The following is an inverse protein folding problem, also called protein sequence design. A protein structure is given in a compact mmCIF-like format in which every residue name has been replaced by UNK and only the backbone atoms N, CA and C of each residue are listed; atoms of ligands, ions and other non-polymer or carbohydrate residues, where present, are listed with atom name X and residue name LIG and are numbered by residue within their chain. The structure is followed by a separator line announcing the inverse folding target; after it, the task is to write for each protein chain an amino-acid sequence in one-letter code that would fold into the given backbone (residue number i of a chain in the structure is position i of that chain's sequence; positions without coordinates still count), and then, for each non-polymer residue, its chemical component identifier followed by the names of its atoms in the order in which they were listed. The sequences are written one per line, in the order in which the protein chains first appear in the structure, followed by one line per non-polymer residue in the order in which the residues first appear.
data_IF_739388986695
#
_entry.id   IF_739388986695
#
_cell.length_a   1.000
_cell.length_b   1.000
_cell.length_c   1.000
_cell.angle_alpha   90.00
_cell.angle_beta   90.00
_cell.angle_gamma   90.00
#
_symmetry.space_group_name_H-M   'P 1'
#
loop_
_entity.id
_entity.type
_entity.pdbx_description
1 polymer ?
#
# COMPACT_ATOMS: atom_id res chain seq x y z
N UNK A 1 -10.08 -3.69 -63.44
CA UNK A 1 -9.95 -3.35 -62.06
C UNK A 1 -9.32 -1.87 -62.22
N UNK A 2 -9.73 -0.59 -61.97
CA UNK A 2 -9.65 0.64 -62.14
C UNK A 2 -8.84 1.09 -60.75
N UNK A 3 -8.19 1.91 -60.98
CA UNK A 3 -6.68 2.45 -60.40
C UNK A 3 -7.58 2.81 -58.85
N UNK A 4 -9.03 3.45 -59.16
CA UNK A 4 -9.58 3.88 -58.06
C UNK A 4 -10.22 2.92 -56.89
N UNK A 5 -10.72 1.68 -57.85
CA UNK A 5 -11.21 0.04 -57.00
C UNK A 5 -10.18 0.10 -55.90
N UNK A 6 -8.73 -0.04 -56.17
CA UNK A 6 -7.58 -0.68 -55.93
C UNK A 6 -7.35 0.03 -54.72
N UNK A 7 -7.53 1.79 -55.05
CA UNK A 7 -7.24 2.72 -53.49
C UNK A 7 -8.36 2.83 -52.31
N UNK A 8 -9.24 2.13 -52.85
CA UNK A 8 -10.42 2.19 -52.23
C UNK A 8 -9.96 0.80 -50.87
N UNK A 9 -9.98 -0.69 -52.10
CA UNK A 9 -9.72 -1.62 -50.96
C UNK A 9 -8.37 -1.16 -50.43
N UNK A 10 -7.63 -0.60 -50.14
CA UNK A 10 -6.24 -0.59 -49.89
C UNK A 10 -6.73 0.11 -48.61
N UNK A 11 -7.58 1.51 -48.67
CA UNK A 11 -7.96 2.37 -47.75
C UNK A 11 -8.55 1.61 -46.86
N UNK A 12 -10.07 0.49 -46.74
CA UNK A 12 -10.55 -0.20 -46.51
C UNK A 12 -9.75 -0.79 -45.73
N UNK A 13 -8.78 -1.62 -46.27
CA UNK A 13 -8.30 -2.83 -45.25
C UNK A 13 -7.03 -1.87 -44.65
N UNK A 14 -6.57 -0.80 -44.75
CA UNK A 14 -5.60 0.04 -43.76
C UNK A 14 -6.76 0.56 -42.58
N UNK A 15 -7.95 0.81 -42.93
CA UNK A 15 -8.86 1.27 -41.23
C UNK A 15 -9.03 -0.10 -40.72
N UNK A 16 -9.38 -1.39 -41.70
CA UNK A 16 -9.17 -2.50 -40.65
C UNK A 16 -8.56 -2.74 -40.03
N UNK A 17 -7.63 -2.96 -40.19
CA UNK A 17 -6.23 -2.94 -39.32
C UNK A 17 -5.92 -2.03 -38.46
N UNK A 18 -6.02 -0.77 -38.52
CA UNK A 18 -6.53 0.13 -37.32
C UNK A 18 -7.47 -0.37 -36.58
N UNK A 19 -8.81 -0.47 -37.02
CA UNK A 19 -9.44 -0.86 -36.19
C UNK A 19 -9.23 -2.39 -35.03
N UNK A 20 -8.35 -3.14 -35.88
CA UNK A 20 -8.11 -4.31 -35.15
C UNK A 20 -7.07 -4.46 -33.95
N UNK A 21 -6.12 -3.03 -34.25
CA UNK A 21 -4.71 -2.91 -33.49
C UNK A 21 -5.37 -1.83 -32.18
N UNK A 22 -6.51 -1.00 -32.72
CA UNK A 22 -7.22 -0.03 -31.24
C UNK A 22 -7.67 -1.41 -30.88
N UNK A 23 -8.70 -2.16 -31.43
CA UNK A 23 -9.71 -3.01 -30.68
C UNK A 23 -8.57 -4.45 -29.74
N UNK A 24 -7.47 -4.42 -29.99
CA UNK A 24 -6.80 -4.90 -28.88
C UNK A 24 -5.68 -4.34 -27.71
N UNK A 25 -5.98 -2.70 -27.71
CA UNK A 25 -5.71 -1.83 -26.53
C UNK A 25 -6.69 -1.77 -25.97
N UNK A 26 -8.02 -1.66 -26.21
CA UNK A 26 -8.96 -1.87 -25.22
C UNK A 26 -8.55 -2.17 -23.77
N UNK A 27 -9.23 -1.66 -22.85
CA UNK A 27 -9.23 -2.07 -21.42
C UNK A 27 -9.89 -3.70 -21.52
N UNK A 28 -9.62 -4.68 -20.91
CA UNK A 28 -9.95 -6.38 -20.46
C UNK A 28 -10.43 -5.95 -19.18
N UNK A 29 -11.60 -6.35 -18.19
CA UNK A 29 -11.78 -7.35 -16.96
C UNK A 29 -10.24 -8.02 -17.05
N UNK A 30 -9.71 -7.65 -15.39
CA UNK A 30 -9.06 -8.79 -15.19
C UNK A 30 -8.73 -9.75 -15.24
N UNK A 31 -8.26 -10.95 -16.14
CA UNK A 31 -8.02 -12.15 -15.89
C UNK A 31 -7.28 -12.86 -14.72
N UNK A 32 -7.72 -14.39 -14.48
CA UNK A 32 -7.77 -14.31 -13.21
C UNK A 32 -5.85 -14.54 -12.63
N UNK A 33 -5.80 -14.36 -11.31
CA UNK A 33 -4.64 -14.23 -10.63
C UNK A 33 -3.95 -15.23 -11.17
N UNK A 34 -2.68 -15.20 -11.45
CA UNK A 34 -1.35 -15.65 -11.55
C UNK A 34 -1.15 -16.97 -10.61
N UNK A 35 -0.79 -18.53 -11.15
CA UNK A 35 -0.45 -19.19 -10.15
C UNK A 35 1.12 -18.54 -9.37
N UNK A 36 1.26 -19.72 -8.35
CA UNK A 36 2.45 -19.70 -7.43
C UNK A 36 3.76 -19.63 -8.31
N UNK A 37 4.22 -20.78 -9.17
CA UNK A 37 5.21 -20.67 -9.83
C UNK A 37 5.16 -19.63 -10.90
N UNK A 38 4.42 -19.03 -11.87
CA UNK A 38 4.42 -17.72 -12.19
C UNK A 38 4.39 -16.39 -11.42
N UNK A 39 4.10 -16.37 -10.06
CA UNK A 39 4.30 -15.18 -8.97
C UNK A 39 6.14 -15.09 -8.88
N UNK A 40 6.67 -16.37 -8.73
CA UNK A 40 8.02 -16.51 -8.07
C UNK A 40 8.42 -16.14 -9.44
N UNK A 41 8.27 -16.93 -10.73
CA UNK A 41 9.45 -16.57 -11.76
C UNK A 41 9.25 -14.97 -12.08
N UNK A 42 8.16 -14.43 -12.42
CA UNK A 42 7.78 -12.79 -12.41
C UNK A 42 8.46 -12.22 -11.37
N UNK A 43 8.78 -12.32 -10.24
CA UNK A 43 9.43 -12.17 -8.88
C UNK A 43 10.76 -11.99 -9.01
N UNK A 44 11.15 -13.13 -9.48
CA UNK A 44 12.56 -13.23 -9.26
C UNK A 44 13.29 -12.21 -10.76
N UNK A 45 12.39 -11.93 -11.69
CA UNK A 45 12.63 -11.38 -13.18
C UNK A 45 12.34 -9.57 -12.74
N UNK A 46 11.56 -9.62 -11.64
CA UNK A 46 11.29 -7.93 -11.59
C UNK A 46 12.92 -7.91 -10.34
N UNK A 47 12.51 -8.03 -9.34
CA UNK A 47 13.45 -8.35 -8.42
C UNK A 47 14.33 -9.39 -7.97
N UNK A 48 15.67 -9.74 -8.58
CA UNK A 48 15.87 -11.32 -8.37
C UNK A 48 16.67 -11.11 -6.51
N UNK A 49 16.86 -10.48 -5.99
CA UNK A 49 17.18 -10.64 -4.52
C UNK A 49 16.39 -11.15 -3.67
N UNK A 50 14.76 -10.70 -4.11
CA UNK A 50 13.73 -11.38 -2.99
C UNK A 50 14.08 -12.89 -2.65
N UNK A 51 14.05 -13.80 -4.17
CA UNK A 51 14.11 -15.28 -3.89
C UNK A 51 12.75 -15.96 -3.18
N UNK A 52 11.86 -15.57 -3.58
CA UNK A 52 10.40 -16.25 -3.26
C UNK A 52 10.64 -17.56 -3.18
N UNK A 53 10.22 -18.33 -2.25
CA UNK A 53 9.87 -19.94 -2.15
C UNK A 53 8.96 -20.78 -2.09
N UNK A 54 8.08 -19.47 -1.58
CA UNK A 54 6.55 -19.94 -1.01
C UNK A 54 6.24 -18.55 -1.03
N UNK A 55 4.87 -19.01 -1.55
CA UNK A 55 3.54 -17.94 -2.10
C UNK A 55 3.03 -18.59 -0.56
N UNK A 56 2.48 -17.51 0.30
CA UNK A 56 1.58 -17.37 0.89
C UNK A 56 0.40 -17.38 1.41
N UNK A 57 -0.21 -16.14 0.51
CA UNK A 57 -1.52 -16.09 -0.27
C UNK A 57 -1.69 -15.24 -1.02
N UNK A 58 -2.47 -14.79 -1.85
CA UNK A 58 -3.21 -13.78 -3.33
C UNK A 58 -4.61 -13.21 -2.43
N UNK A 59 -3.64 -11.93 -1.78
CA UNK A 59 -4.69 -10.93 -1.00
C UNK A 59 -5.68 -10.13 -2.10
N UNK A 60 -6.68 -10.26 -2.88
CA UNK A 60 -6.83 -9.10 -4.09
C UNK A 60 -7.59 -7.75 -2.94
N UNK A 61 -6.74 -6.59 -2.94
CA UNK A 61 -6.97 -5.63 -2.49
C UNK A 61 -8.26 -4.75 -3.10
N UNK A 62 -8.10 -4.76 -4.25
CA UNK A 62 -9.34 -4.52 -5.51
C UNK A 62 -9.31 -6.00 -6.24
N UNK A 63 -10.31 -5.32 -7.39
CA UNK A 63 -10.48 -5.96 -9.14
C UNK A 63 -9.20 -6.01 -9.54
N UNK A 64 -8.37 -4.62 -9.40
CA UNK A 64 -7.37 -4.63 -10.25
C UNK A 64 -5.47 -4.92 -9.15
N UNK A 65 -6.26 -4.66 -8.10
CA UNK A 65 -4.74 -4.42 -6.78
C UNK A 65 -4.75 -6.43 -6.49
N UNK A 66 -3.43 -6.61 -6.36
CA UNK A 66 -3.08 -7.67 -5.46
C UNK A 66 -1.91 -7.66 -4.44
N UNK A 67 -2.16 -7.65 -2.95
CA UNK A 67 -0.81 -8.51 -2.39
C UNK A 67 -1.06 -9.45 -2.25
N UNK A 68 0.86 -10.29 -2.44
CA UNK A 68 0.91 -11.70 -2.48
C UNK A 68 2.01 -11.53 -1.02
N UNK A 69 2.31 -11.87 0.29
CA UNK A 69 3.20 -11.99 0.68
C UNK A 69 3.69 -13.61 0.86
N UNK A 70 4.96 -13.26 1.34
CA UNK A 70 5.98 -14.61 0.49
C UNK A 70 7.00 -14.88 1.50
N UNK A 71 7.51 -15.95 1.32
CA UNK A 71 8.63 -16.54 2.33
C UNK A 71 9.82 -17.34 1.05
N UNK A 72 11.28 -15.79 1.58
CA UNK A 72 12.33 -16.22 0.83
C UNK A 72 13.25 -17.51 1.25
N UNK A 73 14.09 -17.85 -0.20
CA UNK A 73 15.23 -18.72 0.35
C UNK A 73 15.79 -18.89 1.58
N UNK A 74 15.91 -17.47 1.91
CA UNK A 74 16.48 -17.34 3.25
C UNK A 74 15.80 -17.36 4.18
N UNK A 75 14.50 -17.82 4.73
CA UNK A 75 13.50 -17.83 5.89
C UNK A 75 13.52 -16.26 5.58
N UNK A 76 13.09 -15.39 4.97
CA UNK A 76 13.18 -13.72 4.84
C UNK A 76 11.30 -13.88 4.81
N UNK A 77 10.24 -12.80 5.67
CA UNK A 77 9.19 -13.05 5.35
C UNK A 77 9.03 -11.74 4.38
N UNK A 78 8.56 -11.85 2.93
CA UNK A 78 8.60 -10.18 2.50
C UNK A 78 7.44 -10.22 1.54
N UNK A 79 7.11 -9.51 0.62
CA UNK A 79 5.91 -8.80 0.45
C UNK A 79 6.27 -9.02 -1.14
N UNK A 80 5.08 -8.39 -2.48
CA UNK A 80 4.90 -8.30 -3.13
C UNK A 80 3.39 -7.91 -3.60
N UNK A 81 3.50 -6.71 -4.73
CA UNK A 81 2.31 -5.85 -4.72
C UNK A 81 1.96 -5.89 -5.99
N UNK A 82 1.31 -6.17 -6.69
CA UNK A 82 0.60 -6.37 -8.19
C UNK A 82 -1.08 -5.44 -8.71
N UNK A 83 -0.55 -5.14 -9.86
CA UNK A 83 -1.27 -4.14 -10.53
C UNK A 83 -1.87 -5.00 -12.20
N UNK A 84 -3.03 -5.53 -12.23
CA UNK A 84 -3.94 -5.18 -13.25
C UNK A 84 -3.40 -3.91 -14.12
N UNK A 85 -2.70 -3.76 -15.77
CA UNK A 85 -2.84 -3.02 -16.16
C UNK A 85 -1.80 -3.82 -17.57
N UNK A 86 -2.41 -2.94 -19.30
CA UNK A 86 -2.31 -3.00 -19.95
C UNK A 86 -3.12 -4.59 -20.60
N UNK A 87 -3.72 -5.11 -19.65
CA UNK A 87 -4.47 -6.45 -19.94
C UNK A 87 -2.94 -7.31 -19.40
N UNK A 88 -2.67 -7.28 -18.46
CA UNK A 88 -1.88 -8.46 -17.86
C UNK A 88 -1.71 -8.13 -16.20
N UNK A 89 -1.21 -9.10 -15.71
CA UNK A 89 -0.95 -8.70 -14.03
C UNK A 89 0.89 -8.00 -13.94
N UNK A 90 0.96 -7.46 -13.18
CA UNK A 90 2.36 -6.66 -13.48
C UNK A 90 2.43 -7.00 -11.62
N UNK A 91 4.38 -7.17 -11.53
CA UNK A 91 4.58 -6.63 -10.49
C UNK A 91 4.89 -5.31 -10.09
N UNK A 92 4.28 -4.47 -9.31
CA UNK A 92 4.87 -2.53 -9.28
C UNK A 92 5.67 -2.59 -8.26
N UNK A 93 5.92 -3.29 -6.93
CA UNK A 93 6.51 -3.05 -6.16
C UNK A 93 7.01 -4.98 -5.35
N UNK A 94 8.40 -4.67 -4.59
CA UNK A 94 8.66 -6.38 -4.55
C UNK A 94 9.23 -6.14 -2.98
N UNK A 95 9.49 -6.24 -1.78
CA UNK A 95 9.99 -5.82 -0.38
C UNK A 95 10.47 -7.06 0.24
N UNK A 96 12.25 -7.21 0.57
CA UNK A 96 12.47 -8.29 1.17
C UNK A 96 11.82 -8.20 2.68
N UNK A 97 11.18 -7.37 3.05
CA UNK A 97 10.71 -6.77 4.14
C UNK A 97 8.98 -6.88 4.70
N UNK A 98 8.88 -7.49 5.40
CA UNK A 98 7.19 -7.81 5.97
C UNK A 98 6.81 -6.58 6.56
N UNK A 99 7.40 -5.49 7.33
CA UNK A 99 7.18 -4.16 7.70
C UNK A 99 5.00 -3.81 7.07
N UNK A 100 4.71 -3.26 8.12
CA UNK A 100 3.12 -2.69 7.84
C UNK A 100 3.05 -1.38 6.72
N UNK A 101 2.52 -1.70 5.69
CA UNK A 101 2.45 -0.50 4.80
C UNK A 101 0.80 0.01 4.69
N UNK A 102 0.40 1.16 4.06
CA UNK A 102 -0.74 0.94 3.93
C UNK A 102 -1.28 1.15 2.27
N UNK A 103 -1.85 0.52 1.80
CA UNK A 103 -2.41 0.68 0.32
C UNK A 103 -3.57 1.60 0.23
N UNK A 104 -3.51 2.55 -0.28
CA UNK A 104 -4.32 3.74 0.16
C UNK A 104 -5.20 3.54 -1.53
N UNK A 105 -6.46 2.54 -1.85
CA UNK A 105 -7.22 2.19 -2.61
C UNK A 105 -8.37 3.70 -2.94
N UNK A 106 -8.95 3.32 -4.16
CA UNK A 106 -9.73 4.64 -4.04
C UNK A 106 -11.09 4.89 -3.22
N UNK A 107 -11.59 3.61 -2.88
CA UNK A 107 -12.73 3.71 -1.85
C UNK A 107 -12.62 3.86 -0.31
N UNK A 108 -11.47 2.61 0.18
CA UNK A 108 -10.66 2.49 1.40
C UNK A 108 -9.48 2.06 1.27
N UNK A 109 -8.85 3.10 2.32
CA UNK A 109 -7.19 2.34 2.60
C UNK A 109 -7.20 0.89 3.60
N UNK A 110 -6.26 0.16 3.21
CA UNK A 110 -5.86 -0.86 4.21
C UNK A 110 -4.41 -1.36 4.67
N UNK A 111 -4.41 -1.46 5.69
CA UNK A 111 -3.35 -1.89 6.59
C UNK A 111 -3.26 -3.10 5.51
N UNK A 112 -1.40 -3.38 5.42
CA UNK A 112 -0.73 -4.82 5.35
C UNK A 112 0.23 -5.04 5.89
N UNK A 113 0.55 -6.46 6.16
CA UNK A 113 1.70 -7.04 6.85
C UNK A 113 1.66 -8.29 6.59
N UNK A 114 3.71 -8.67 6.93
CA UNK A 114 3.63 -10.13 6.93
C UNK A 114 4.78 -10.30 7.47
N UNK A 115 4.70 -10.16 9.01
CA UNK A 115 5.54 -10.58 10.00
C UNK A 115 6.35 -11.97 10.14
N UNK A 116 7.40 -11.99 10.40
CA UNK A 116 8.55 -13.58 10.68
C UNK A 116 7.48 -13.40 12.13
N UNK A 117 7.45 -14.77 12.43
CA UNK A 117 7.32 -15.42 13.49
C UNK A 117 8.17 -15.37 14.17
N UNK A 118 9.65 -15.64 14.12
CA UNK A 118 10.85 -15.48 15.09
C UNK A 118 11.22 -14.09 15.56
N UNK A 119 9.77 -12.85 15.15
CA UNK A 119 9.98 -11.85 15.83
C UNK A 119 8.93 -11.62 17.60
N UNK A 120 8.30 -12.69 17.44
CA UNK A 120 7.19 -12.85 18.82
C UNK A 120 6.66 -12.14 18.83
N UNK A 121 5.99 -11.12 17.94
CA UNK A 121 4.89 -9.95 18.20
C UNK A 121 3.61 -10.56 18.34
N UNK A 122 3.40 -10.64 19.04
CA UNK A 122 1.66 -10.66 19.45
C UNK A 122 0.97 -9.86 19.20
N UNK A 123 0.73 -8.67 18.89
CA UNK A 123 0.08 -8.04 18.56
C UNK A 123 0.60 -6.52 17.72
N UNK A 124 -0.02 -6.25 16.89
CA UNK A 124 0.35 -4.57 16.42
C UNK A 124 -0.56 -3.85 16.77
N UNK A 125 -0.34 -2.21 16.97
CA UNK A 125 -1.55 -1.53 17.57
C UNK A 125 -0.98 -0.13 16.48
N UNK A 126 -2.26 0.59 15.46
CA UNK A 126 -1.80 1.23 14.86
C UNK A 126 -2.72 2.77 15.80
N UNK A 127 -1.53 3.46 15.59
CA UNK A 127 -2.50 4.95 16.34
C UNK A 127 -2.65 6.02 14.83
N UNK A 128 -3.79 6.63 14.81
CA UNK A 128 -3.81 7.92 14.12
C UNK A 128 -3.76 8.96 15.38
N UNK A 129 -2.70 9.92 14.84
CA UNK A 129 -2.48 10.54 15.87
C UNK A 129 -2.13 12.34 15.04
N UNK A 130 -2.55 13.35 15.71
CA UNK A 130 -2.26 14.79 15.39
C UNK A 130 -1.46 15.22 16.54
N UNK A 131 -0.75 16.07 16.05
CA UNK A 131 0.45 16.43 17.28
C UNK A 131 -0.52 17.43 17.95
N UNK A 132 -0.12 18.06 19.07
CA UNK A 132 -0.86 19.53 19.59
C UNK A 132 0.19 20.29 19.47
N UNK A 133 -0.13 21.43 18.93
CA UNK A 133 0.32 22.66 18.32
C UNK A 133 0.35 23.26 19.42
N UNK A 134 0.90 24.74 19.86
CA UNK A 134 0.75 25.80 20.31
C UNK A 134 1.97 26.62 19.74
N UNK A 135 1.03 27.87 19.31
CA UNK A 135 1.98 29.03 18.54
C UNK A 135 1.38 30.57 18.90
N UNK A 136 2.48 31.00 19.22
CA UNK A 136 2.12 32.91 19.43
C UNK A 136 2.80 33.64 18.13
N UNK A 137 2.59 34.20 17.70
CA UNK A 137 2.38 35.25 16.52
C UNK A 137 1.87 36.40 17.05
N UNK A 138 2.66 37.85 16.62
CA UNK A 138 1.80 38.80 16.88
C UNK A 138 1.22 39.13 17.92
N UNK A 139 1.06 38.73 19.12
CA UNK A 139 0.80 38.66 20.63
C UNK A 139 -0.58 37.58 20.41
N UNK A 140 -0.77 36.73 19.28
CA UNK A 140 -2.06 36.07 19.84
C UNK A 140 -1.50 34.60 19.72
N UNK A 141 -1.89 34.09 20.85
CA UNK A 141 -1.84 32.62 21.25
C UNK A 141 -2.95 31.56 20.17
N UNK A 142 -2.27 30.89 19.33
CA UNK A 142 -2.94 29.54 19.03
C UNK A 142 -2.58 28.15 19.51
N UNK A 143 -3.78 27.63 19.75
CA UNK A 143 -3.61 26.22 20.34
C UNK A 143 -4.50 25.24 19.72
N UNK A 144 -3.79 24.60 19.43
CA UNK A 144 -4.16 23.21 18.19
C UNK A 144 -4.40 22.19 19.25
N UNK A 145 -5.44 21.39 19.63
CA UNK A 145 -5.42 20.12 20.70
C UNK A 145 -5.13 18.90 19.88
N UNK A 146 -3.86 18.29 20.15
CA UNK A 146 -3.96 16.86 19.93
C UNK A 146 -4.80 15.81 19.62
N UNK A 147 -5.10 14.81 19.08
CA UNK A 147 -5.54 13.50 18.71
C UNK A 147 -5.02 12.23 18.38
N UNK A 148 -5.55 11.44 19.65
CA UNK A 148 -4.78 10.05 19.16
C UNK A 148 -6.23 8.52 19.57
N UNK A 149 -5.74 7.84 17.93
CA UNK A 149 -6.90 6.63 18.24
C UNK A 149 -6.24 5.58 17.69
N UNK A 150 -6.77 4.75 18.69
CA UNK A 150 -5.65 3.30 18.82
C UNK A 150 -6.84 2.24 18.06
N UNK A 151 -5.76 1.34 16.82
CA UNK A 151 -7.13 0.50 16.52
C UNK A 151 -5.49 -0.66 16.40
N UNK A 152 -5.95 -1.78 17.02
CA UNK A 152 -5.41 -3.13 17.31
C UNK A 152 -5.65 -4.39 16.34
N UNK A 153 -4.42 -4.79 16.23
CA UNK A 153 -4.49 -6.62 15.11
C UNK A 153 -3.89 -7.61 16.27
N UNK A 154 -4.15 -8.24 15.98
CA UNK A 154 -3.90 -9.94 17.18
C UNK A 154 -3.15 -10.85 15.73
N UNK A 155 -1.94 -11.19 16.19
CA UNK A 155 -1.18 -11.69 14.91
C UNK A 155 -1.33 -13.73 15.61
N UNK A 156 -1.93 -14.12 16.55
CA UNK A 156 -2.27 -15.80 16.87
C UNK A 156 -2.29 -16.80 15.84
N UNK A 157 -3.10 -16.30 14.89
CA UNK A 157 -3.26 -17.78 13.81
C UNK A 157 -2.43 -17.07 12.50
N UNK A 158 -2.05 -15.88 11.76
CA UNK A 158 -2.03 -15.59 10.91
C UNK A 158 -0.90 -14.42 11.07
N UNK A 159 0.52 -14.44 10.94
CA UNK A 159 1.47 -13.46 10.33
C UNK A 159 1.78 -12.99 9.38
N UNK A 160 0.22 -12.92 8.71
CA UNK A 160 0.43 -11.91 7.80
C UNK A 160 -1.30 -11.62 7.47
N UNK A 161 -1.56 -10.63 6.82
CA UNK A 161 -2.63 -9.80 6.57
C UNK A 161 -3.15 -9.08 5.70
N UNK A 162 -4.41 -7.86 5.46
CA UNK A 162 -4.88 -7.35 5.29
C UNK A 162 -6.14 -7.21 5.77
N UNK A 163 -5.90 -5.41 6.23
CA UNK A 163 -7.06 -4.90 7.26
C UNK A 163 -7.63 -3.59 6.84
N UNK A 164 -9.04 -3.75 6.71
CA UNK A 164 -8.97 -2.03 6.52
C UNK A 164 -9.09 -1.12 7.64
N UNK A 165 -8.76 -0.02 7.17
CA UNK A 165 -9.08 1.26 8.18
C UNK A 165 -10.35 1.59 8.60
N UNK A 166 -10.41 1.35 10.06
CA UNK A 166 -11.75 1.52 10.48
C UNK A 166 -12.69 2.76 10.20
N UNK A 167 -13.83 2.84 10.13
CA UNK A 167 -14.34 3.70 9.30
C UNK A 167 -14.46 5.11 9.95
N UNK A 168 -14.68 4.85 11.15
CA UNK A 168 -13.92 6.22 11.69
C UNK A 168 -12.87 7.21 11.55
N UNK A 169 -11.67 6.09 11.42
CA UNK A 169 -10.55 6.79 10.96
C UNK A 169 -10.30 7.30 9.23
N UNK A 170 -11.12 6.85 8.41
CA UNK A 170 -11.48 6.84 6.87
C UNK A 170 -12.77 8.41 6.80
N UNK A 171 -13.21 8.41 7.39
CA UNK A 171 -14.31 10.07 7.83
C UNK A 171 -13.42 10.90 8.15
N UNK A 172 -12.74 10.86 9.45
CA UNK A 172 -12.01 11.60 9.77
C UNK A 172 -11.03 12.13 8.82
N UNK A 173 -9.97 10.97 8.49
CA UNK A 173 -9.05 11.79 7.37
C UNK A 173 -9.91 12.36 6.24
N UNK A 174 -10.57 12.29 5.48
CA UNK A 174 -11.52 12.66 4.63
C UNK A 174 -12.27 14.16 4.86
N UNK A 175 -12.62 14.07 6.10
CA UNK A 175 -13.04 15.84 6.91
C UNK A 175 -11.82 16.60 6.51
N UNK A 176 -10.71 15.72 7.13
CA UNK A 176 -9.68 17.07 7.57
C UNK A 176 -8.94 17.37 5.99
N UNK A 177 -8.55 16.40 5.16
CA UNK A 177 -8.09 16.77 3.89
C UNK A 177 -9.21 17.89 2.86
N UNK A 178 -10.53 17.50 3.21
CA UNK A 178 -11.55 18.84 3.00
C UNK A 178 -11.11 19.87 3.67
N UNK A 179 -10.95 19.92 4.67
CA UNK A 179 -10.91 21.05 5.37
C UNK A 179 -9.44 22.04 4.66
N UNK A 180 -8.29 21.18 4.71
CA UNK A 180 -6.97 21.66 4.95
C UNK A 180 -7.37 22.11 2.89
N UNK A 181 -7.87 21.23 2.18
CA UNK A 181 -8.41 21.68 0.79
C UNK A 181 -9.26 23.14 0.79
N UNK A 182 -10.03 23.28 1.60
CA UNK A 182 -10.78 24.64 1.67
C UNK A 182 -9.65 26.04 2.22
N UNK A 183 -9.36 25.61 2.89
CA UNK A 183 -8.11 26.59 4.04
C UNK A 183 -7.06 26.91 2.88
N UNK A 184 -7.07 26.49 1.74
CA UNK A 184 -5.61 27.04 0.61
C UNK A 184 -5.35 28.82 0.63
N UNK A 185 -5.48 29.27 1.98
CA UNK A 185 -5.58 30.87 2.13
C UNK A 185 -4.21 31.35 2.84
N UNK A 186 -4.11 30.16 4.35
CA UNK A 186 -3.89 29.83 5.28
C UNK A 186 -2.33 29.38 5.73
N UNK A 187 -1.22 29.95 4.84
CA UNK A 187 -0.20 29.56 4.93
C UNK A 187 0.76 29.63 6.89
N UNK A 188 -0.06 30.36 7.54
CA UNK A 188 0.44 29.84 8.93
C UNK A 188 -0.60 28.64 9.20
N UNK A 189 -1.29 27.79 9.17
CA UNK A 189 -2.20 26.62 9.19
C UNK A 189 -1.14 25.75 8.58
N UNK A 190 -0.68 25.97 7.33
CA UNK A 190 -0.10 24.73 7.16
C UNK A 190 1.39 24.13 7.30
N UNK A 191 2.23 24.99 8.81
CA UNK A 191 3.23 24.36 9.20
C UNK A 191 3.02 23.47 10.63
N UNK A 192 2.62 22.02 9.85
CA UNK A 192 1.95 21.57 10.86
C UNK A 192 1.07 20.22 10.58
N UNK A 193 2.04 19.52 10.25
CA UNK A 193 1.65 17.95 10.29
C UNK A 193 0.14 17.50 10.59
N UNK A 194 -0.21 16.65 9.51
CA UNK A 194 -1.64 16.31 9.24
C UNK A 194 -2.02 15.05 9.73
N UNK A 195 -3.19 14.27 9.74
CA UNK A 195 -2.73 13.29 10.72
C UNK A 195 -2.37 12.67 10.08
N UNK A 196 -1.95 11.71 10.85
CA UNK A 196 -0.57 10.40 10.65
C UNK A 196 -0.81 9.25 11.32
N UNK A 197 -0.66 8.00 10.77
CA UNK A 197 -0.71 6.63 10.82
C UNK A 197 0.44 6.25 11.26
N UNK A 198 0.82 5.49 12.67
CA UNK A 198 2.44 5.15 13.49
C UNK A 198 1.35 3.89 13.41
N UNK A 199 2.73 3.00 14.22
CA UNK A 199 2.50 1.54 14.39
C UNK A 199 3.61 1.30 15.73
N UNK A 200 2.68 0.17 16.63
CA UNK A 200 3.85 -0.31 17.88
C UNK A 200 3.37 -1.60 17.54
N UNK A 201 4.92 -2.28 18.18
CA UNK A 201 4.31 -3.76 18.07
C UNK A 201 4.67 -4.44 19.61
N UNK A 202 3.83 -5.49 19.80
CA UNK A 202 3.39 -5.72 21.26
C UNK A 202 3.68 -7.33 21.17
N UNK A 203 4.41 -7.84 21.69
CA UNK A 203 4.69 -9.24 22.54
C UNK A 203 3.13 -10.12 22.98
N UNK A 204 3.16 -11.29 23.11
CA UNK A 204 1.91 -11.73 23.77
C UNK A 204 1.46 -11.60 24.95
N UNK A 205 2.30 -10.68 25.89
CA UNK A 205 2.54 -10.33 27.30
C UNK A 205 1.73 -9.05 26.94
N UNK A 206 2.01 -8.40 25.57
CA UNK A 206 1.57 -6.91 25.83
C UNK A 206 2.50 -5.76 26.08
N UNK A 207 4.05 -6.49 26.45
CA UNK A 207 4.93 -5.85 26.35
C UNK A 207 5.74 -5.05 24.70
N UNK A 208 6.16 -3.98 24.24
CA UNK A 208 6.86 -3.58 23.31
C UNK A 208 7.83 -4.27 22.88
N UNK A 209 7.42 -4.07 21.45
CA UNK A 209 8.88 -5.19 20.90
C UNK A 209 9.28 -4.45 19.61
N UNK A 210 10.30 -5.17 19.20
CA UNK A 210 10.72 -4.69 17.68
C UNK A 210 10.60 -5.46 16.57
N UNK A 211 10.17 -6.18 15.53
CA UNK A 211 10.17 -7.18 14.52
C UNK A 211 11.46 -6.62 13.82
N UNK A 212 12.42 -7.09 14.04
CA UNK A 212 13.56 -6.88 13.59
C UNK A 212 14.20 -7.69 12.46
N UNK A 213 13.59 -8.43 12.26
CA UNK A 213 13.74 -9.45 11.17
C UNK A 213 12.69 -9.23 10.18
N UNK A 214 11.53 -8.80 10.30
CA UNK A 214 10.58 -8.29 9.59
C UNK A 214 10.91 -7.16 8.85
N UNK A 215 11.37 -6.31 9.53
CA UNK A 215 11.97 -4.98 8.86
C UNK A 215 13.33 -4.50 8.25
N UNK A 216 14.39 -5.48 7.93
CA UNK A 216 15.52 -5.93 7.32
C UNK A 216 15.05 -6.19 6.00
N UNK A 217 15.95 -5.55 5.09
CA UNK A 217 15.77 -6.16 3.21
C UNK A 217 15.65 -4.61 2.47
N UNK A 218 15.94 -5.28 1.04
CA UNK A 218 15.97 -3.97 -0.20
C UNK A 218 14.41 -3.88 -0.67
N UNK A 219 14.07 -3.39 -1.10
CA UNK A 219 12.84 -3.16 -1.41
C UNK A 219 13.09 -2.57 -3.16
N UNK A 220 12.13 -3.11 -4.58
CA UNK A 220 12.20 -2.35 -5.73
C UNK A 220 11.12 -2.32 -5.96
N UNK A 221 10.49 -0.93 -6.38
CA UNK A 221 9.23 -0.29 -7.08
C UNK A 221 9.49 0.18 -8.51
N UNK A 222 8.87 0.04 -9.47
CA UNK A 222 8.98 0.50 -10.44
C UNK A 222 7.79 2.16 -10.49
N UNK A 223 8.40 2.80 -10.98
CA UNK A 223 7.41 4.20 -11.07
C UNK A 223 6.77 4.34 -11.84
N UNK A 224 6.66 3.64 -13.01
CA UNK A 224 6.19 3.22 -14.15
C UNK A 224 4.24 2.75 -13.88
N UNK A 225 4.22 1.76 -12.28
CA UNK A 225 3.45 0.59 -12.72
C UNK A 225 3.43 1.47 -11.13
N UNK A 226 3.57 2.24 -10.26
CA UNK A 226 3.64 3.01 -8.60
C UNK A 226 2.00 2.49 -8.12
N UNK A 227 2.57 1.47 -6.97
CA UNK A 227 1.24 1.54 -5.71
C UNK A 227 1.68 2.41 -4.72
N UNK A 228 0.92 3.31 -4.25
CA UNK A 228 1.42 4.03 -3.21
C UNK A 228 1.01 2.93 -1.96
N UNK A 229 2.49 2.26 -1.18
CA UNK A 229 2.18 1.98 -0.33
C UNK A 229 3.21 2.34 0.25
N UNK A 230 3.04 3.29 1.28
CA UNK A 230 3.95 3.97 2.40
C UNK A 230 3.99 3.55 3.42
N UNK A 231 5.49 3.03 3.86
CA UNK A 231 6.05 2.76 5.50
C UNK A 231 4.85 3.53 6.48
N UNK A 232 4.69 2.97 7.18
CA UNK A 232 4.17 3.38 8.76
C UNK A 232 5.43 3.61 9.88
N UNK A 233 5.02 4.85 10.39
CA UNK A 233 6.17 5.14 11.28
C UNK A 233 6.30 4.47 12.64
N UNK A 234 7.20 3.87 12.77
CA UNK A 234 7.25 3.21 14.68
C UNK A 234 7.01 4.63 15.40
N UNK A 235 6.27 4.04 16.36
CA UNK A 235 5.92 4.95 17.71
C UNK A 235 6.24 3.58 19.18
N UNK A 236 7.08 4.67 19.94
CA UNK A 236 7.29 3.86 21.72
C UNK A 236 5.93 4.41 22.61
N UNK A 237 5.44 3.71 23.16
CA UNK A 237 4.62 3.78 24.48
C UNK A 237 4.80 5.56 25.14
N UNK A 238 5.56 5.55 25.23
CA UNK A 238 6.52 6.85 25.84
C UNK A 238 6.40 7.80 25.02
N UNK A 239 5.79 7.83 23.60
CA UNK A 239 5.38 9.13 22.36
C UNK A 239 3.94 8.76 22.45
N UNK A 240 3.02 8.31 23.12
CA UNK A 240 1.90 8.15 23.11
C UNK A 240 0.92 9.06 24.37
N UNK A 241 0.24 9.74 23.91
CA UNK A 241 -0.62 10.70 24.52
C UNK A 241 -1.41 9.92 25.95
N UNK A 242 -1.96 8.75 25.29
CA UNK A 242 -2.98 7.93 26.29
C UNK A 242 -2.28 6.38 27.08
N UNK A 243 -2.89 5.99 27.87
CA UNK A 243 -2.62 4.32 28.49
C UNK A 243 -3.35 3.37 27.70
N UNK A 244 -2.75 2.62 27.29
CA UNK A 244 -3.31 1.79 26.28
C UNK A 244 -2.83 -0.06 26.42
#
# INVERSE_FOLDING_TARGET
MAKKTKKIILLAAILLMIGVLSFTQLPKDPDPFLSDKQVIKRINSFFSEAQPKIIQDRIFLDDTHVFVPFISEDDGYGMSFWIWKNNKWRAASVNEGGEPQVWNGEKKSKIIWNINPKDEVGEIRFFLKKEREFMVADGVDTYQPGMEMMHRITLQEKMYGVEEYPDHWQELMTQYAKIQAKDGQNEFLALGDGLQVFTGFYDAKGKETFPQTSFTGNGYSTGDDFVDVPFLVQVHENELEGEY
#
